data_IF_015817784098
#
_entry.id   IF_015817784098
#
_cell.length_a   1.000
_cell.length_b   1.000
_cell.length_c   1.000
_cell.angle_alpha   90.00
_cell.angle_beta   90.00
_cell.angle_gamma   90.00
#
_symmetry.space_group_name_H-M   'P 1'
#
loop_
_entity.id
_entity.type
_entity.pdbx_description
1 polymer ?
#
# COMPACT_ATOMS: atom_id res chain seq x y z
N UNK A 1 2.06 24.55 -5.41
CA UNK A 1 1.35 23.85 -6.26
C UNK A 1 0.14 24.03 -5.40
N UNK A 2 -1.06 23.58 -6.13
CA UNK A 2 -1.86 23.21 -5.05
C UNK A 2 -2.35 21.91 -4.27
N UNK A 3 -3.27 21.79 -3.14
CA UNK A 3 -3.32 20.05 -2.49
C UNK A 3 -3.76 19.14 -3.78
N UNK A 4 -4.43 19.55 -4.77
CA UNK A 4 -5.18 18.47 -6.14
C UNK A 4 -3.65 18.14 -7.24
N UNK A 5 -2.51 19.55 -7.61
CA UNK A 5 -1.76 19.04 -8.04
C UNK A 5 -1.02 18.74 -7.47
N UNK A 6 -0.65 18.88 -6.06
CA UNK A 6 0.34 17.73 -5.74
C UNK A 6 0.06 16.60 -5.86
N UNK A 7 -1.32 15.94 -5.44
CA UNK A 7 -1.91 14.76 -5.33
C UNK A 7 -1.77 14.21 -6.46
N UNK A 8 -2.11 14.66 -8.06
CA UNK A 8 -2.10 14.32 -9.00
C UNK A 8 -0.97 14.33 -9.53
N UNK A 9 0.34 15.06 -9.30
CA UNK A 9 1.15 15.16 -9.73
C UNK A 9 2.17 13.41 -8.50
N UNK A 10 1.83 12.83 -7.67
CA UNK A 10 2.01 11.93 -6.62
C UNK A 10 1.66 10.75 -7.91
N UNK A 11 0.34 10.92 -7.89
CA UNK A 11 -0.25 10.10 -8.44
C UNK A 11 0.50 9.25 -10.19
N UNK A 12 0.78 10.56 -10.94
CA UNK A 12 1.58 10.28 -11.79
C UNK A 12 2.99 9.57 -11.84
N UNK A 13 3.72 10.10 -10.86
CA UNK A 13 5.02 9.82 -10.19
C UNK A 13 5.20 8.31 -10.02
N UNK A 14 4.21 7.74 -9.29
CA UNK A 14 4.19 6.26 -8.67
C UNK A 14 3.30 5.12 -10.05
N UNK A 15 2.76 5.90 -11.12
CA UNK A 15 2.48 4.89 -12.40
C UNK A 15 3.43 3.62 -12.75
N UNK A 16 4.15 4.59 -13.04
CA UNK A 16 5.19 3.20 -13.60
C UNK A 16 6.12 2.10 -12.59
N UNK A 17 6.20 2.84 -11.29
CA UNK A 17 6.34 2.16 -10.57
C UNK A 17 4.88 0.59 -9.37
N UNK A 18 4.15 0.96 -9.75
CA UNK A 18 2.63 0.24 -9.47
C UNK A 18 2.85 -0.81 -11.19
N UNK A 19 3.53 -0.34 -12.42
CA UNK A 19 3.41 -1.65 -13.17
C UNK A 19 4.36 -2.10 -12.58
N UNK A 20 5.54 -1.98 -12.51
CA UNK A 20 6.79 -2.85 -11.95
C UNK A 20 6.35 -3.83 -10.30
N UNK A 21 5.34 -3.39 -9.83
CA UNK A 21 4.71 -4.47 -8.84
C UNK A 21 3.61 -5.81 -9.18
N UNK A 22 3.81 -5.72 -10.31
CA UNK A 22 2.60 -6.72 -11.26
C UNK A 22 1.35 -6.26 -11.26
N UNK A 23 1.14 -5.02 -10.98
CA UNK A 23 -0.27 -4.62 -11.44
C UNK A 23 -0.82 -4.21 -13.08
N UNK A 24 -1.48 -4.55 -13.63
CA UNK A 24 -1.96 -3.92 -14.58
C UNK A 24 -3.20 -2.79 -14.83
N UNK A 25 -3.12 -1.46 -14.96
CA UNK A 25 -3.24 -0.43 -14.52
C UNK A 25 -4.75 -0.49 -15.99
N UNK A 26 -5.85 -0.52 -15.39
CA UNK A 26 -6.82 -0.59 -16.12
C UNK A 26 -7.42 1.19 -16.22
N UNK A 27 -7.63 1.56 -15.32
CA UNK A 27 -8.13 3.16 -14.92
C UNK A 27 -7.36 3.67 -13.61
N UNK A 28 -7.57 5.61 -14.02
CA UNK A 28 -6.77 6.32 -12.94
C UNK A 28 -7.02 7.44 -13.01
N UNK A 29 -7.95 8.05 -11.47
CA UNK A 29 -8.85 8.68 -11.32
C UNK A 29 -7.62 10.05 -10.25
N UNK A 30 -7.12 11.14 -10.59
CA UNK A 30 -6.08 12.06 -9.94
C UNK A 30 -6.99 12.82 -9.07
N UNK A 31 -8.36 13.20 -9.22
CA UNK A 31 -9.47 13.63 -7.81
C UNK A 31 -8.92 13.17 -6.56
N UNK A 32 -8.50 14.00 -5.65
CA UNK A 32 -8.75 13.66 -4.48
C UNK A 32 -10.26 13.14 -3.64
N UNK A 33 -11.19 13.51 -4.55
CA UNK A 33 -12.41 13.26 -3.70
C UNK A 33 -13.14 12.24 -4.01
N UNK A 34 -12.35 11.37 -5.43
CA UNK A 34 -13.00 10.44 -5.73
C UNK A 34 -11.63 8.95 -5.44
N UNK A 35 -12.16 7.97 -4.68
CA UNK A 35 -11.62 7.30 -4.58
C UNK A 35 -12.63 5.21 -5.10
N UNK A 36 -11.48 4.77 -5.77
CA UNK A 36 -10.01 4.53 -5.34
C UNK A 36 -9.25 5.43 -6.40
N UNK A 37 -8.19 5.43 -6.26
CA UNK A 37 -7.66 6.27 -7.38
C UNK A 37 -7.10 5.53 -8.67
N UNK A 38 -6.97 4.35 -8.26
CA UNK A 38 -6.19 3.75 -9.69
C UNK A 38 -7.07 1.95 -9.43
N UNK A 39 -7.40 2.03 -10.71
CA UNK A 39 -7.73 0.33 -10.69
C UNK A 39 -7.20 -0.02 -11.70
N UNK A 40 -6.82 -1.77 -10.98
CA UNK A 40 -5.87 -2.54 -11.94
C UNK A 40 -6.30 -3.85 -11.42
N UNK A 41 -5.48 -5.05 -12.50
CA UNK A 41 -5.74 -6.53 -11.48
C UNK A 41 -4.27 -6.55 -11.34
N UNK A 42 -4.05 -7.40 -10.28
CA UNK A 42 -3.18 -8.11 -9.40
C UNK A 42 -3.46 -9.22 -9.19
N UNK A 43 -2.44 -10.28 -9.37
CA UNK A 43 -2.81 -12.06 -9.56
C UNK A 43 -4.29 -12.36 -9.49
N UNK A 44 -4.33 -12.04 -10.92
CA UNK A 44 -6.16 -12.33 -11.50
C UNK A 44 -6.89 -11.64 -10.52
N UNK A 45 -7.22 -10.97 -9.36
CA UNK A 45 -7.67 -10.30 -8.70
C UNK A 45 -8.24 -8.53 -8.96
N UNK A 46 -9.07 -8.42 -9.22
CA UNK A 46 -8.98 -6.10 -9.55
C UNK A 46 -8.66 -5.89 -7.87
N UNK A 47 -8.03 -5.08 -8.00
CA UNK A 47 -7.01 -4.02 -7.66
C UNK A 47 -7.57 -2.83 -7.26
N UNK A 48 -7.55 -2.59 -6.20
CA UNK A 48 -8.47 -1.14 -5.73
C UNK A 48 -7.05 -0.53 -5.13
N UNK A 49 -5.97 0.54 -5.71
CA UNK A 49 -5.24 1.40 -4.94
C UNK A 49 -5.54 2.44 -4.71
N UNK A 50 -5.28 2.81 -3.35
CA UNK A 50 -5.99 3.97 -2.47
C UNK A 50 -4.30 4.72 -2.68
N UNK A 51 -4.18 6.31 -2.80
CA UNK A 51 -3.03 6.79 -2.93
C UNK A 51 -3.25 8.13 -2.00
N UNK A 52 -2.47 8.10 -1.30
CA UNK A 52 -2.46 10.12 -0.84
C UNK A 52 -0.51 9.82 -0.65
N UNK A 53 -0.72 11.56 -0.77
CA UNK A 53 0.38 12.11 -1.40
C UNK A 53 0.81 13.52 -0.25
N UNK A 54 1.65 13.59 -0.14
CA UNK A 54 1.67 14.68 1.25
C UNK A 54 3.41 15.07 0.94
N UNK A 55 3.89 16.48 1.29
CA UNK A 55 5.67 16.82 0.95
C UNK A 55 5.88 16.74 2.73
N UNK A 56 6.89 16.40 2.82
CA UNK A 56 7.99 16.12 3.74
C UNK A 56 7.45 17.32 4.95
N UNK A 57 7.72 17.62 6.17
CA UNK A 57 8.06 16.18 6.92
C UNK A 57 6.55 15.48 7.24
N UNK A 58 5.51 15.55 6.57
CA UNK A 58 4.51 15.00 6.60
C UNK A 58 4.41 13.97 6.29
N UNK A 59 3.89 12.65 6.15
CA UNK A 59 3.82 11.26 6.46
C UNK A 59 2.29 10.76 5.84
N UNK A 60 2.63 10.10 4.76
CA UNK A 60 0.69 9.62 4.26
C UNK A 60 0.97 8.46 4.83
N UNK A 61 -0.84 8.56 4.99
CA UNK A 61 -1.36 7.61 6.64
C UNK A 61 -2.79 7.86 5.83
N UNK A 62 -3.41 7.13 6.17
CA UNK A 62 -5.13 6.93 6.19
C UNK A 62 -5.50 6.74 7.79
N UNK A 63 -6.52 7.65 8.22
CA UNK A 63 -6.96 7.14 9.62
C UNK A 63 -7.59 5.86 9.44
N UNK A 64 -8.09 5.10 10.41
CA UNK A 64 -8.66 3.47 10.80
C UNK A 64 -9.72 3.59 9.90
N UNK A 65 -10.80 4.73 9.84
CA UNK A 65 -11.87 4.43 9.27
C UNK A 65 -12.04 4.56 7.80
N UNK A 66 -10.96 5.16 7.62
CA UNK A 66 -11.12 5.41 5.69
C UNK A 66 -10.46 4.41 5.47
N UNK A 67 -9.40 3.67 5.99
CA UNK A 67 -9.04 2.38 5.20
C UNK A 67 -9.59 1.33 6.05
N UNK A 68 -10.55 1.12 6.74
CA UNK A 68 -11.84 0.46 7.21
C UNK A 68 -13.20 1.03 5.77
N UNK A 69 -13.10 1.81 5.42
CA UNK A 69 -14.29 2.00 4.64
C UNK A 69 -13.67 1.28 3.08
N UNK A 70 -12.24 1.64 3.21
CA UNK A 70 -11.29 1.61 1.50
C UNK A 70 -11.76 -0.39 1.31
N UNK A 71 -11.26 -1.04 2.42
CA UNK A 71 -10.93 -2.57 2.76
C UNK A 71 -12.38 -2.43 2.09
N UNK A 72 -13.76 -2.38 2.99
CA UNK A 72 -14.99 -2.56 3.11
C UNK A 72 -15.61 -2.36 0.99
N UNK A 73 -15.39 -1.49 0.69
CA UNK A 73 -15.52 -0.88 -0.35
C UNK A 73 -14.58 -2.01 -1.53
N UNK A 74 -13.53 -2.52 -1.38
CA UNK A 74 -13.21 -3.51 -2.08
C UNK A 74 -13.88 -4.66 -2.16
N UNK A 75 -14.18 -5.11 -0.71
CA UNK A 75 -14.62 -6.58 -0.48
C UNK A 75 -15.81 -6.48 -1.40
N UNK A 76 -16.71 -5.42 -1.11
CA UNK A 76 -18.17 -5.29 -2.13
C UNK A 76 -17.68 -5.65 -3.65
N UNK A 77 -17.12 -5.19 -4.08
CA UNK A 77 -16.55 -5.67 -5.51
C UNK A 77 -15.38 -6.85 -5.75
N UNK A 78 -15.28 -7.36 -4.59
CA UNK A 78 -13.91 -8.63 -5.19
C UNK A 78 -13.29 -7.90 -5.30
N UNK A 79 -12.88 -7.31 -5.24
CA UNK A 79 -11.72 -6.38 -5.68
C UNK A 79 -10.53 -6.39 -3.81
N UNK A 80 -8.96 -6.38 -4.46
CA UNK A 80 -8.00 -6.22 -2.97
C UNK A 80 -7.77 -5.18 -2.78
N UNK A 81 -8.05 -4.44 -1.65
CA UNK A 81 -7.28 -2.69 -1.74
C UNK A 81 -6.14 -2.79 -1.26
N UNK A 82 -5.72 -2.01 -1.68
CA UNK A 82 -4.13 -1.60 -1.53
C UNK A 82 -3.83 -0.10 -1.07
N UNK A 83 -2.80 0.12 -0.83
CA UNK A 83 -2.25 1.71 -0.38
C UNK A 83 -1.01 1.96 -0.93
N UNK A 84 -0.97 3.28 -1.54
CA UNK A 84 0.38 4.06 -1.99
C UNK A 84 0.65 5.18 -1.27
N UNK A 85 0.99 5.36 -0.32
CA UNK A 85 2.05 6.40 0.33
C UNK A 85 3.40 7.36 -0.35
N UNK A 86 2.75 8.30 -0.68
CA UNK A 86 3.72 9.07 -1.65
C UNK A 86 4.07 10.24 -0.68
N UNK A 87 5.58 10.65 -0.58
CA UNK A 87 6.25 11.69 0.19
C UNK A 87 6.98 12.53 -0.93
N UNK A 88 6.65 13.48 -0.69
CA UNK A 88 7.46 14.49 -1.79
C UNK A 88 8.03 15.43 -1.01
N UNK A 89 9.68 15.56 -1.68
CA UNK A 89 10.68 16.62 -0.64
C UNK A 89 11.03 17.76 -2.09
N UNK A 90 10.80 18.64 -1.94
CA UNK A 90 11.41 19.72 -2.81
C UNK A 90 13.16 19.65 -3.28
N UNK A 91 13.97 19.28 -3.80
CA UNK A 91 14.98 19.24 -4.09
C UNK A 91 15.98 20.08 -4.69
N UNK A 92 15.00 21.31 -5.83
CA UNK A 92 15.72 22.17 -6.08
C UNK A 92 14.29 23.57 -6.43
N UNK A 93 14.97 24.56 -6.69
CA UNK A 93 14.37 25.59 -7.74
C UNK A 93 14.10 25.61 -8.66
N UNK A 94 13.37 26.41 -9.23
CA UNK A 94 12.85 26.48 -10.81
C UNK A 94 14.09 27.38 -11.81
N UNK A 95 14.91 27.58 -10.90
CA UNK A 95 15.97 28.04 -11.94
C UNK A 95 17.47 26.57 -11.58
N UNK A 96 16.74 25.52 -11.35
CA UNK A 96 17.69 24.10 -11.01
C UNK A 96 18.49 24.41 -9.62
N UNK A 97 18.74 25.56 -9.04
CA UNK A 97 19.70 25.62 -8.16
C UNK A 97 18.87 24.96 -6.69
N UNK A 98 19.59 23.91 -6.05
CA UNK A 98 19.54 23.44 -5.03
C UNK A 98 18.46 24.23 -3.90
N UNK A 99 17.70 23.80 -3.17
CA UNK A 99 17.04 23.98 -1.77
C UNK A 99 18.34 24.80 -1.14
N UNK A 100 17.84 26.43 -0.86
CA UNK A 100 18.49 26.90 -0.13
C UNK A 100 18.73 26.80 1.18
N UNK A 101 17.41 27.03 1.70
CA UNK A 101 16.64 26.91 2.79
C UNK A 101 16.13 25.62 3.65
N UNK A 102 15.90 25.16 4.70
CA UNK A 102 15.76 23.40 4.90
C UNK A 102 13.90 23.79 4.55
N UNK A 103 13.81 25.11 4.97
CA UNK A 103 12.21 25.16 5.04
C UNK A 103 11.33 24.96 3.92
N UNK A 104 12.36 25.19 2.67
CA UNK A 104 11.59 25.06 1.68
C UNK A 104 11.55 23.15 1.00
N UNK A 105 12.29 22.41 1.35
CA UNK A 105 12.17 21.14 1.24
C UNK A 105 10.52 20.84 1.45
N UNK A 106 9.93 21.27 2.46
CA UNK A 106 8.38 20.92 2.58
C UNK A 106 7.46 21.60 1.76
N UNK A 107 7.57 22.50 0.76
CA UNK A 107 6.96 23.97 -0.14
C UNK A 107 6.68 22.82 -1.41
N UNK A 108 5.58 22.46 -1.74
CA UNK A 108 5.24 22.00 -3.40
C UNK A 108 5.24 23.19 -4.42
N UNK A 109 7.00 23.57 -4.26
CA UNK A 109 7.32 24.68 -5.56
C UNK A 109 7.15 23.88 -6.82
N UNK A 110 6.04 24.76 -7.52
CA UNK A 110 5.74 24.57 -9.36
C UNK A 110 7.20 24.72 -9.96
N UNK A 111 7.38 23.61 -10.94
CA UNK A 111 8.57 23.56 -11.58
C UNK A 111 9.94 23.59 -10.98
N UNK A 112 9.74 23.12 -9.54
CA UNK A 112 11.03 22.73 -8.69
C UNK A 112 11.28 21.19 -9.48
N UNK A 113 12.64 21.14 -8.23
CA UNK A 113 13.09 19.54 -8.82
C UNK A 113 12.40 18.41 -7.43
N UNK A 114 11.82 17.63 -7.81
CA UNK A 114 11.23 16.97 -6.43
C UNK A 114 11.95 15.39 -6.43
N UNK A 115 12.36 14.92 -4.80
CA UNK A 115 12.37 13.70 -4.64
C UNK A 115 11.05 13.00 -3.70
N UNK A 116 11.15 12.01 -4.54
CA UNK A 116 9.39 11.26 -4.43
C UNK A 116 10.05 9.91 -3.51
N UNK A 117 9.35 9.49 -2.66
CA UNK A 117 9.67 8.85 -1.70
C UNK A 117 8.37 7.83 -1.46
N UNK A 118 8.26 6.44 -2.07
CA UNK A 118 7.02 5.61 -2.81
C UNK A 118 7.71 4.05 -1.72
N UNK A 119 6.94 3.53 -0.90
CA UNK A 119 7.70 2.17 -0.42
C UNK A 119 7.06 1.08 -0.71
N UNK A 120 5.97 1.61 -1.94
CA UNK A 120 5.52 -0.16 -3.02
C UNK A 120 3.85 0.08 -2.28
N UNK A 121 3.02 -0.97 -2.98
CA UNK A 121 1.70 -1.45 -2.39
C UNK A 121 1.89 -2.16 -0.98
N UNK A 122 1.33 -1.45 -0.42
CA UNK A 122 0.78 -1.57 0.94
C UNK A 122 -0.61 -2.42 0.83
N UNK A 123 -0.73 -3.99 0.80
CA UNK A 123 -2.15 -4.63 1.07
C UNK A 123 -2.83 -4.50 2.25
N UNK A 124 -3.89 -3.96 2.18
CA UNK A 124 -5.27 -3.18 3.14
C UNK A 124 -6.18 -4.73 3.78
N UNK A 125 -6.00 -5.38 4.99
CA UNK A 125 -6.80 -5.55 5.01
C UNK A 125 -7.49 -5.73 6.89
N UNK A 126 -8.26 -6.21 6.88
CA UNK A 126 -9.01 -5.96 8.75
C UNK A 126 -8.27 -7.03 9.80
N UNK A 127 -7.61 -6.71 11.03
CA UNK A 127 -7.34 -7.66 11.91
C UNK A 127 -7.78 -9.01 11.79
N UNK A 128 -8.99 -8.93 11.73
CA UNK A 128 -9.46 -9.87 12.70
C UNK A 128 -9.71 -11.46 11.04
N UNK A 129 -8.73 -11.21 9.77
CA UNK A 129 -8.74 -11.75 8.61
C UNK A 129 -7.55 -12.61 9.02
N UNK A 130 -6.63 -11.91 9.81
CA UNK A 130 -5.36 -12.51 9.90
C UNK A 130 -5.16 -13.22 10.59
N UNK A 131 -4.18 -14.54 10.67
CA UNK A 131 -4.27 -15.81 11.54
C UNK A 131 -2.42 -15.64 11.27
N UNK A 132 -1.74 -15.12 12.52
CA UNK A 132 -0.27 -15.57 12.41
C UNK A 132 0.05 -17.42 12.82
N UNK A 133 0.26 -18.03 11.90
CA UNK A 133 0.99 -19.40 12.43
C UNK A 133 2.09 -18.94 13.00
N UNK A 134 2.36 -19.05 14.06
CA UNK A 134 3.50 -19.48 14.89
C UNK A 134 4.43 -20.94 14.32
N UNK A 135 5.99 -20.21 13.99
CA UNK A 135 6.72 -20.74 13.63
C UNK A 135 6.65 -22.25 14.36
N UNK A 136 6.71 -23.36 13.29
CA UNK A 136 6.19 -24.97 13.56
C UNK A 136 7.70 -25.31 15.11
N UNK A 137 7.85 -25.16 16.44
CA UNK A 137 8.55 -25.91 17.21
C UNK A 137 7.43 -27.42 17.30
N UNK A 138 8.12 -28.34 16.24
CA UNK A 138 7.54 -29.76 16.61
C UNK A 138 7.63 -30.33 18.14
N UNK A 139 6.76 -30.03 18.36
CA UNK A 139 6.59 -31.36 20.00
C UNK A 139 5.45 -32.43 19.17
N UNK A 140 5.97 -33.81 19.42
CA UNK A 140 4.95 -34.64 18.62
C UNK A 140 4.17 -35.06 19.63
N UNK A 141 2.90 -35.13 19.39
CA UNK A 141 1.58 -35.48 20.35
C UNK A 141 1.78 -37.02 20.74
N UNK A 142 2.29 -37.22 21.49
CA UNK A 142 2.46 -38.45 22.20
C UNK A 142 1.06 -38.92 21.94
N UNK A 143 1.25 -40.35 20.98
CA UNK A 143 0.06 -40.89 21.32
C UNK A 143 0.28 -42.39 22.00
N UNK A 144 -0.47 -42.17 23.31
CA UNK A 144 -0.43 -43.40 24.00
C UNK A 144 -1.40 -44.14 23.23
N UNK A 145 -0.23 -45.09 22.69
CA UNK A 145 -1.36 -46.16 21.66
C UNK A 145 -1.41 -47.24 22.92
N UNK A 146 -2.61 -47.12 23.52
CA UNK A 146 -2.68 -48.58 24.37
C UNK A 146 -2.37 -50.15 24.03
N UNK A 147 -2.13 -50.79 24.75
CA UNK A 147 -1.85 -52.26 24.41
C UNK A 147 -2.36 -53.20 24.12
N UNK A 148 -1.80 -53.34 22.49
CA UNK A 148 -2.39 -54.16 21.90
C UNK A 148 -1.85 -55.94 22.34
N UNK A 149 -2.75 -56.76 23.32
CA UNK A 149 -2.24 -57.88 23.99
C UNK A 149 -2.83 -58.90 22.38
N UNK A 150 -1.24 -59.59 22.35
CA UNK A 150 -0.86 -60.80 21.85
C UNK A 150 -2.18 -61.93 22.06
N UNK A 151 -2.98 -62.23 21.03
CA UNK A 151 -3.70 -63.49 20.93
C UNK A 151 -3.15 -64.43 20.46
N UNK A 152 -2.07 -65.32 20.22
CA UNK A 152 -1.39 -66.18 19.12
C UNK A 152 -2.30 -67.37 19.11
N UNK A 153 -3.06 -67.56 18.40
CA UNK A 153 -3.61 -68.70 18.02
C UNK A 153 -2.44 -70.01 17.45
N UNK A 154 -2.52 -70.86 18.38
CA UNK A 154 -2.64 -72.69 17.88
C UNK A 154 -2.83 -73.20 19.36
#
# INVERSE_FOLDING_TARGET
MTEEELHEFGIQVILPYIKEEDVTIESVNTKLTVKPQIIGRRWDHPAYIFVRTVCYPGKASLSPAEAESAIKWADYHGAIAFFAAVEIVCSNYPDKSPVSDPSHHSLPIRYGGFFVYYEGLLMMTMSHRVQVLGDGEGLPKRANVGEFRERNRN
#
